data_IF_249644838116
#
_entry.id   IF_249644838116
#
_cell.length_a   1.000
_cell.length_b   1.000
_cell.length_c   1.000
_cell.angle_alpha   90.00
_cell.angle_beta   90.00
_cell.angle_gamma   90.00
#
_symmetry.space_group_name_H-M   'P 1'
#
loop_
_entity.id
_entity.type
_entity.pdbx_description
1 polymer ?
#
# COMPACT_ATOMS: atom_id res chain seq x y z
N UNK A 1 -30.43 36.70 39.87
CA UNK A 1 -30.75 35.89 38.54
C UNK A 1 -29.48 35.70 37.73
N UNK A 2 -29.02 33.98 37.69
CA UNK A 2 -27.57 33.70 37.17
C UNK A 2 -27.91 34.20 35.37
N UNK A 3 -26.75 34.69 34.83
CA UNK A 3 -26.52 34.38 33.45
C UNK A 3 -26.32 33.28 33.00
N UNK A 4 -26.86 32.74 31.83
CA UNK A 4 -26.45 31.24 31.22
C UNK A 4 -24.96 30.96 30.83
N UNK A 5 -24.69 30.10 30.94
CA UNK A 5 -23.31 29.40 30.26
C UNK A 5 -23.65 29.02 28.79
N UNK A 6 -23.16 29.56 28.07
CA UNK A 6 -23.05 29.49 26.43
C UNK A 6 -22.06 28.36 26.61
N UNK A 7 -22.79 26.98 26.04
CA UNK A 7 -22.17 25.73 25.54
C UNK A 7 -21.94 25.79 24.19
N UNK A 8 -20.93 26.25 23.56
CA UNK A 8 -20.16 26.26 22.23
C UNK A 8 -20.07 24.61 22.08
N UNK A 9 -20.99 24.49 21.19
CA UNK A 9 -20.86 23.14 19.87
C UNK A 9 -19.39 23.24 19.43
N UNK A 10 -18.80 22.01 19.06
CA UNK A 10 -17.39 21.33 18.54
C UNK A 10 -17.61 21.55 17.15
N UNK A 11 -16.88 22.45 16.48
CA UNK A 11 -16.29 22.58 14.79
C UNK A 11 -16.69 21.11 14.42
N UNK A 12 -17.27 20.69 13.05
CA UNK A 12 -17.07 19.33 12.90
C UNK A 12 -15.59 19.15 11.60
N UNK A 13 -15.53 20.31 11.12
CA UNK A 13 -13.66 20.59 10.21
C UNK A 13 -12.56 20.86 10.81
N UNK A 14 -12.31 20.42 12.50
CA UNK A 14 -11.44 20.71 13.22
C UNK A 14 -10.71 19.28 13.22
N UNK A 15 -9.32 19.19 12.48
CA UNK A 15 -8.59 18.15 12.00
C UNK A 15 -8.07 18.04 13.19
N UNK A 16 -7.81 16.97 14.23
CA UNK A 16 -7.07 16.71 14.97
C UNK A 16 -5.89 17.04 14.76
N UNK A 17 -5.10 17.90 16.23
CA UNK A 17 -3.92 18.67 15.88
C UNK A 17 -2.99 17.12 16.17
N UNK A 18 -1.79 17.29 15.53
CA UNK A 18 -1.11 16.57 15.59
C UNK A 18 -0.48 16.60 16.72
N UNK A 19 -0.34 15.84 17.94
CA UNK A 19 0.08 16.01 19.30
C UNK A 19 1.78 15.77 19.30
N UNK A 20 2.66 16.71 19.74
CA UNK A 20 3.54 16.49 19.32
C UNK A 20 4.52 16.09 19.99
N UNK A 21 3.56 15.60 21.40
CA UNK A 21 4.27 14.50 22.76
C UNK A 21 3.80 13.04 23.03
N UNK A 22 3.71 12.11 21.92
CA UNK A 22 3.99 11.10 21.63
C UNK A 22 5.18 10.23 20.91
N UNK A 23 6.07 11.12 21.94
CA UNK A 23 7.37 10.37 21.45
C UNK A 23 8.27 9.49 22.50
N UNK A 24 7.66 8.81 22.89
CA UNK A 24 8.47 7.66 23.77
C UNK A 24 8.31 5.92 23.53
N UNK A 25 8.17 5.82 22.06
CA UNK A 25 8.91 4.44 21.52
C UNK A 25 9.10 4.58 19.79
N UNK A 26 8.32 5.38 18.84
CA UNK A 26 8.53 5.62 18.05
C UNK A 26 9.60 5.84 16.70
N UNK A 27 10.65 6.48 18.00
CA UNK A 27 11.70 6.68 17.41
C UNK A 27 13.17 5.48 17.10
N UNK A 28 12.80 4.48 17.40
CA UNK A 28 13.85 3.45 16.79
C UNK A 28 12.98 1.91 16.41
N UNK A 29 11.68 1.81 15.81
CA UNK A 29 11.30 0.81 15.23
C UNK A 29 11.46 0.91 13.77
N UNK A 30 11.79 -0.21 12.99
CA UNK A 30 11.78 -0.22 11.67
C UNK A 30 10.70 0.25 10.99
N UNK A 31 9.18 0.28 11.50
CA UNK A 31 8.21 0.95 10.86
C UNK A 31 8.16 2.20 10.58
N UNK A 32 8.73 2.79 11.73
CA UNK A 32 8.99 4.44 12.19
C UNK A 32 10.43 4.66 10.66
N UNK A 33 11.13 3.97 10.37
CA UNK A 33 12.06 3.94 9.90
C UNK A 33 11.70 3.96 8.07
N UNK A 34 10.73 2.68 7.67
CA UNK A 34 9.90 2.77 6.67
C UNK A 34 9.01 4.08 6.16
N UNK A 35 8.15 4.73 7.17
CA UNK A 35 7.33 6.17 7.27
C UNK A 35 8.37 7.17 6.87
N UNK A 36 9.72 7.09 7.41
CA UNK A 36 10.62 8.05 7.08
C UNK A 36 11.48 7.85 5.26
N UNK A 37 11.68 6.60 5.39
CA UNK A 37 11.78 6.56 3.79
C UNK A 37 10.83 7.07 3.30
N UNK A 38 9.61 6.44 3.05
CA UNK A 38 8.18 7.03 2.13
C UNK A 38 8.13 8.82 2.13
N UNK A 39 8.32 9.16 3.51
CA UNK A 39 8.72 10.59 3.62
C UNK A 39 9.66 11.56 2.92
N UNK A 40 10.68 10.65 3.52
CA UNK A 40 12.17 11.45 2.13
C UNK A 40 11.78 11.25 0.82
N UNK A 41 11.30 10.10 0.06
CA UNK A 41 10.68 9.90 -1.21
C UNK A 41 9.55 11.19 -1.68
N UNK A 42 8.43 11.33 -0.68
CA UNK A 42 7.71 12.42 -1.42
C UNK A 42 8.45 13.66 -1.02
N UNK A 43 9.50 14.07 -0.12
CA UNK A 43 9.83 15.30 -0.24
C UNK A 43 11.35 15.82 -1.45
N UNK A 44 11.67 14.71 -2.15
CA UNK A 44 12.89 14.74 -2.41
C UNK A 44 12.91 14.77 -4.11
N UNK A 45 11.54 14.63 -4.49
CA UNK A 45 12.03 13.70 -6.16
C UNK A 45 12.76 12.59 -6.28
N UNK A 46 12.97 11.60 -5.64
CA UNK A 46 13.78 10.47 -5.67
C UNK A 46 15.16 11.22 -5.17
N UNK A 47 15.41 11.89 -4.79
CA UNK A 47 17.20 12.11 -4.64
C UNK A 47 17.53 12.98 -3.12
N UNK A 48 18.50 12.85 -2.66
CA UNK A 48 18.78 13.96 -1.80
C UNK A 48 19.60 12.62 -0.42
N UNK A 49 19.59 13.68 0.68
CA UNK A 49 20.18 13.19 1.89
C UNK A 49 20.08 12.03 2.91
N UNK A 50 18.36 12.81 2.90
CA UNK A 50 17.70 12.21 3.49
C UNK A 50 16.86 11.01 3.30
N UNK A 51 17.06 10.55 1.74
CA UNK A 51 16.66 9.56 1.46
C UNK A 51 17.59 8.56 1.29
N UNK A 52 18.53 9.03 0.98
CA UNK A 52 20.31 8.09 1.08
C UNK A 52 20.52 7.59 2.82
N UNK A 53 20.21 8.38 3.67
CA UNK A 53 20.28 8.38 5.04
C UNK A 53 19.20 7.06 5.23
N UNK A 54 17.47 7.08 5.03
CA UNK A 54 16.72 5.76 4.72
C UNK A 54 17.09 5.05 4.49
N UNK A 55 17.64 4.77 3.11
CA UNK A 55 18.05 3.70 2.39
C UNK A 55 19.26 2.52 3.51
N UNK A 56 19.78 3.66 3.74
CA UNK A 56 21.35 2.70 4.57
C UNK A 56 20.90 2.57 5.84
N UNK A 57 19.65 3.41 6.40
CA UNK A 57 18.80 2.88 7.72
C UNK A 57 18.55 1.31 7.69
N UNK A 58 17.73 1.19 6.58
CA UNK A 58 16.78 -0.26 6.09
C UNK A 58 17.94 -1.23 5.27
N UNK A 59 18.66 -1.07 4.73
CA UNK A 59 19.81 -1.80 4.43
C UNK A 59 21.02 -2.51 5.85
N UNK A 60 21.21 -1.56 6.77
CA UNK A 60 21.72 -1.84 7.80
C UNK A 60 21.34 -2.45 8.87
N UNK A 61 19.62 -2.55 8.90
CA UNK A 61 19.07 -3.29 9.67
C UNK A 61 19.12 -5.27 9.97
N UNK A 62 19.14 -5.30 10.99
CA UNK A 62 19.32 -6.56 11.29
C UNK A 62 18.48 -7.42 11.09
N UNK A 63 18.26 -8.65 10.46
CA UNK A 63 17.15 -9.94 10.46
C UNK A 63 16.72 -10.17 11.13
N UNK A 64 17.03 -9.88 12.42
CA UNK A 64 16.53 -10.31 14.03
C UNK A 64 15.93 -9.15 14.65
N UNK A 65 15.94 -7.52 13.65
CA UNK A 65 14.68 -6.57 13.74
C UNK A 65 14.03 -6.64 12.89
N UNK A 66 13.63 -7.26 12.23
CA UNK A 66 12.79 -7.86 10.76
C UNK A 66 12.00 -9.13 11.50
N UNK A 67 12.61 -10.12 12.14
CA UNK A 67 12.14 -11.21 13.19
C UNK A 67 10.89 -10.89 13.78
N UNK A 68 11.17 -10.23 14.98
CA UNK A 68 10.88 -9.38 15.87
C UNK A 68 9.63 -8.47 15.51
N UNK A 69 9.44 -8.02 13.99
CA UNK A 69 7.88 -7.35 13.53
C UNK A 69 7.17 -8.07 13.99
N UNK A 70 5.98 -7.87 15.01
CA UNK A 70 4.57 -8.32 14.75
C UNK A 70 3.47 -8.41 13.45
N UNK A 71 2.81 -8.89 13.68
CA UNK A 71 1.62 -9.15 11.79
C UNK A 71 1.62 -7.63 11.65
N UNK A 72 1.02 -7.20 12.58
CA UNK A 72 0.79 -5.46 11.41
C UNK A 72 1.48 -4.64 11.75
N UNK A 73 2.97 -4.67 12.54
CA UNK A 73 4.22 -4.05 11.84
C UNK A 73 5.02 -4.15 10.52
N UNK A 74 4.85 -5.75 10.81
CA UNK A 74 4.98 -6.65 9.09
C UNK A 74 4.68 -6.17 8.14
N UNK A 75 3.29 -6.20 7.87
CA UNK A 75 2.64 -5.47 7.19
C UNK A 75 2.55 -3.85 6.48
N UNK A 76 2.50 -3.22 7.86
CA UNK A 76 2.73 -1.58 7.72
C UNK A 76 3.99 -1.71 7.23
N UNK A 77 5.35 -2.01 7.50
CA UNK A 77 6.45 -1.94 7.32
C UNK A 77 7.01 -2.04 5.61
N UNK A 78 6.52 -3.58 5.22
CA UNK A 78 6.26 -3.92 3.81
C UNK A 78 5.77 -2.95 3.24
N UNK A 79 4.29 -2.44 3.48
CA UNK A 79 3.57 -1.60 2.69
C UNK A 79 4.44 -0.09 2.08
N UNK A 80 5.05 0.15 3.45
CA UNK A 80 5.53 1.89 2.83
C UNK A 80 6.95 1.25 2.17
N UNK A 81 7.66 0.35 2.69
CA UNK A 81 8.68 -0.29 1.52
C UNK A 81 8.83 -0.18 0.38
N UNK A 82 7.90 -1.01 -0.15
CA UNK A 82 7.28 -0.83 -1.31
C UNK A 82 6.98 0.16 -1.80
N UNK A 83 5.89 0.89 -1.69
CA UNK A 83 5.39 2.59 -2.09
C UNK A 83 6.73 3.56 -2.28
N UNK A 84 7.79 3.29 -0.98
CA UNK A 84 8.56 3.98 -0.95
C UNK A 84 9.83 3.60 -1.97
N UNK A 85 10.15 2.25 -2.25
CA UNK A 85 10.81 2.18 -3.32
C UNK A 85 10.27 2.28 -4.56
N UNK A 86 9.12 2.25 -4.95
CA UNK A 86 8.31 2.26 -6.51
C UNK A 86 8.67 4.22 -6.40
N UNK A 87 8.10 4.73 -5.97
CA UNK A 87 8.16 6.27 -5.59
C UNK A 87 9.91 6.80 -6.28
N UNK A 88 10.64 6.16 -5.26
CA UNK A 88 12.09 6.78 -4.61
C UNK A 88 12.88 5.87 -6.47
N UNK A 89 12.33 5.22 -7.32
CA UNK A 89 13.05 4.53 -8.25
C UNK A 89 12.20 5.28 -9.38
N UNK A 90 11.22 5.68 -9.75
CA UNK A 90 10.44 6.24 -10.72
C UNK A 90 10.77 7.61 -10.65
N UNK A 91 10.73 8.46 -9.38
CA UNK A 91 10.89 9.99 -9.48
C UNK A 91 12.42 9.87 -9.79
N UNK A 92 13.72 9.14 -9.75
CA UNK A 92 14.80 9.25 -9.78
C UNK A 92 14.97 8.79 -11.77
N UNK A 93 14.27 8.08 -11.81
CA UNK A 93 14.38 7.44 -13.27
C UNK A 93 13.00 7.16 -13.87
N UNK A 94 12.24 7.65 -14.40
CA UNK A 94 10.80 7.57 -15.14
C UNK A 94 10.73 6.53 -16.19
N UNK A 95 11.79 6.67 -17.01
CA UNK A 95 12.10 5.93 -17.97
C UNK A 95 12.27 4.47 -17.81
N UNK A 96 12.69 3.79 -16.57
CA UNK A 96 12.29 2.61 -16.15
C UNK A 96 11.06 2.01 -16.51
N UNK A 97 9.89 3.08 -16.52
CA UNK A 97 8.28 2.63 -16.44
C UNK A 97 7.93 2.02 -17.84
N UNK A 98 8.50 1.87 -18.89
CA UNK A 98 8.60 1.69 -19.87
C UNK A 98 8.62 0.46 -20.16
N UNK A 99 9.95 -0.60 -19.78
CA UNK A 99 9.97 -1.72 -19.77
C UNK A 99 9.57 -2.62 -17.81
N UNK A 100 8.30 -2.46 -17.83
CA UNK A 100 7.55 -2.76 -16.47
C UNK A 100 7.90 -4.27 -16.05
N UNK A 101 8.13 -5.30 -17.21
CA UNK A 101 8.47 -6.16 -16.42
C UNK A 101 9.68 -6.45 -15.86
N UNK A 102 10.77 -5.63 -16.13
CA UNK A 102 12.19 -5.58 -15.99
C UNK A 102 12.25 -4.70 -14.66
N UNK A 103 11.58 -3.79 -14.96
CA UNK A 103 11.24 -2.63 -13.36
C UNK A 103 10.92 -3.35 -12.26
N UNK A 104 9.31 -3.97 -12.60
CA UNK A 104 9.61 -4.87 -11.18
C UNK A 104 9.99 -6.45 -10.66
N UNK A 105 10.76 -6.83 -11.91
CA UNK A 105 11.87 -7.83 -11.52
C UNK A 105 13.13 -7.34 -10.92
N UNK A 106 13.63 -6.22 -11.32
CA UNK A 106 14.78 -5.81 -10.92
C UNK A 106 14.68 -5.54 -9.31
N UNK A 107 16.24 -5.88 -8.96
CA UNK A 107 16.29 -4.90 -7.30
C UNK A 107 16.35 -3.23 -7.11
N UNK A 108 15.35 -2.61 -6.23
CA UNK A 108 15.40 -1.58 -6.07
C UNK A 108 15.75 -1.01 -4.80
N UNK A 109 15.83 -2.12 -3.83
CA UNK A 109 15.95 -1.56 -2.46
C UNK A 109 16.28 -2.59 -1.92
N UNK A 110 17.10 -2.36 -0.59
CA UNK A 110 17.88 -3.06 0.10
C UNK A 110 17.84 -3.33 1.69
N UNK A 111 16.96 -4.58 2.00
CA UNK A 111 16.52 -4.42 3.29
C UNK A 111 17.12 -5.32 4.29
N UNK A 112 18.00 -5.55 5.57
CA UNK A 112 18.44 -6.60 6.14
C UNK A 112 19.22 -7.09 5.65
N UNK A 113 20.38 -6.18 4.32
CA UNK A 113 21.19 -7.25 3.40
C UNK A 113 20.64 -7.84 2.84
N UNK A 114 19.41 -7.09 2.15
CA UNK A 114 19.22 -8.33 1.23
C UNK A 114 18.43 -7.65 -0.18
N UNK A 115 18.84 -7.82 -1.24
CA UNK A 115 18.16 -6.87 -2.71
C UNK A 115 17.16 -7.38 -3.05
N UNK A 116 16.01 -5.96 -2.84
CA UNK A 116 14.87 -6.81 -2.95
C UNK A 116 14.37 -6.12 -4.14
N UNK A 117 13.19 -6.90 -5.14
CA UNK A 117 12.63 -6.32 -6.54
C UNK A 117 11.38 -6.08 -5.53
N UNK A 118 10.47 -5.49 -6.37
CA UNK A 118 9.11 -4.86 -6.20
C UNK A 118 8.04 -6.06 -5.75
N UNK A 119 8.19 -7.02 -7.09
CA UNK A 119 7.71 -8.48 -7.19
C UNK A 119 8.33 -9.43 -6.31
N UNK A 120 9.42 -8.82 -5.60
CA UNK A 120 9.65 -10.19 -4.21
C UNK A 120 8.78 -9.47 -3.15
N UNK A 121 8.50 -8.27 -2.80
CA UNK A 121 7.65 -7.57 -2.21
C UNK A 121 6.34 -8.18 -2.10
N UNK A 122 5.78 -7.94 -3.25
CA UNK A 122 4.44 -7.84 -3.50
C UNK A 122 3.84 -9.23 -3.13
N UNK A 123 4.48 -10.16 -4.23
CA UNK A 123 4.15 -11.29 -4.40
C UNK A 123 4.80 -12.52 -3.69
N UNK A 124 6.07 -11.98 -3.33
CA UNK A 124 6.63 -12.76 -2.07
C UNK A 124 6.33 -12.57 -0.71
N UNK A 125 6.44 -11.79 -0.51
CA UNK A 125 6.31 -10.99 1.21
C UNK A 125 4.80 -10.48 1.26
N UNK A 126 3.88 -9.49 0.59
CA UNK A 126 2.53 -9.33 1.25
C UNK A 126 1.43 -10.25 0.71
N UNK A 127 2.04 -11.50 -0.06
CA UNK A 127 0.80 -12.17 -0.80
C UNK A 127 1.30 -13.66 -0.29
N UNK A 128 2.23 -13.76 0.71
CA UNK A 128 2.55 -14.90 1.31
C UNK A 128 3.15 -16.09 0.30
N UNK A 129 3.85 -15.44 -0.71
CA UNK A 129 4.34 -15.79 -1.71
C UNK A 129 3.60 -16.86 -2.87
N UNK A 130 2.35 -16.12 -3.26
CA UNK A 130 1.70 -16.23 -4.81
C UNK A 130 2.52 -15.99 -5.95
N UNK A 131 2.42 -16.67 -6.48
CA UNK A 131 3.11 -16.94 -7.98
C UNK A 131 2.45 -16.03 -8.83
N UNK A 132 2.82 -14.60 -9.38
CA UNK A 132 2.78 -13.73 -10.14
C UNK A 132 1.26 -13.58 -10.98
N UNK A 133 1.57 -14.89 -11.56
CA UNK A 133 0.79 -14.75 -12.87
C UNK A 133 -0.26 -15.89 -12.56
N UNK A 134 -0.56 -16.39 -11.46
CA UNK A 134 -1.19 -17.70 -10.56
C UNK A 134 -2.58 -17.28 -10.48
N UNK A 135 -3.05 -15.79 -11.08
CA UNK A 135 -4.27 -15.04 -9.97
C UNK A 135 -4.68 -15.14 -9.13
N UNK A 136 -3.76 -15.33 -7.85
CA UNK A 136 -3.76 -15.48 -6.41
C UNK A 136 -4.32 -16.78 -6.07
N UNK A 137 -4.25 -17.74 -7.31
CA UNK A 137 -4.95 -19.58 -7.27
C UNK A 137 -3.56 -20.37 -6.83
N UNK A 138 -2.26 -19.88 -7.19
CA UNK A 138 -0.94 -20.83 -7.31
C UNK A 138 -0.06 -19.80 -6.34
N UNK A 139 0.58 -20.98 -5.23
CA UNK A 139 1.23 -20.53 -4.74
C UNK A 139 2.73 -20.48 -5.33
N UNK A 140 3.68 -20.25 -5.10
CA UNK A 140 5.18 -20.04 -6.25
C UNK A 140 5.87 -21.38 -5.00
N UNK A 141 5.81 -22.26 -5.39
CA UNK A 141 6.54 -23.29 -5.07
C UNK A 141 8.06 -23.21 -4.43
N UNK A 142 8.63 -22.17 -4.90
CA UNK A 142 10.17 -21.87 -4.74
C UNK A 142 10.66 -20.81 -4.21
N UNK A 143 9.87 -20.09 -3.09
CA UNK A 143 10.08 -18.72 -2.97
C UNK A 143 11.67 -18.59 -2.53
N UNK A 144 12.46 -17.39 -2.59
CA UNK A 144 13.74 -17.26 -1.89
C UNK A 144 13.84 -17.05 -0.32
N UNK A 145 14.96 -17.50 -0.06
CA UNK A 145 15.19 -18.01 1.42
C UNK A 145 14.57 -16.88 2.40
N UNK A 146 15.03 -15.89 1.95
CA UNK A 146 14.75 -14.17 2.70
C UNK A 146 13.31 -14.20 2.85
N UNK A 147 12.38 -14.01 1.20
CA UNK A 147 10.94 -14.05 1.06
C UNK A 147 10.25 -15.24 1.94
N UNK A 148 11.07 -16.13 1.79
CA UNK A 148 10.19 -17.42 3.16
C UNK A 148 10.50 -17.16 4.09
N UNK A 149 11.22 -16.39 4.81
CA UNK A 149 11.30 -16.19 6.45
C UNK A 149 10.76 -14.85 6.68
N UNK A 150 10.16 -13.79 5.63
CA UNK A 150 9.94 -12.66 6.23
C UNK A 150 8.35 -12.31 5.56
N UNK A 151 7.84 -13.17 4.91
CA UNK A 151 6.37 -13.38 4.13
C UNK A 151 5.84 -13.44 5.33
N UNK A 152 4.30 -12.39 5.17
CA UNK A 152 2.86 -12.41 6.11
C UNK A 152 2.70 -13.79 6.45
N UNK A 153 2.20 -14.17 7.59
CA UNK A 153 1.65 -15.70 7.59
C UNK A 153 0.13 -15.90 6.91
N UNK A 154 -0.65 -14.52 7.08
CA UNK A 154 -2.30 -14.21 6.52
C UNK A 154 -2.04 -13.70 5.66
N UNK A 155 -2.11 -13.30 4.76
CA UNK A 155 -2.09 -12.90 3.44
C UNK A 155 -3.24 -11.84 3.60
N UNK A 156 -3.31 -10.40 3.35
CA UNK A 156 -4.55 -9.66 3.55
C UNK A 156 -4.68 -9.02 1.84
N UNK A 157 -5.97 -9.52 1.63
CA UNK A 157 -6.45 -8.82 -0.11
C UNK A 157 -6.51 -7.47 -0.37
N UNK A 158 -6.31 -6.58 0.56
CA UNK A 158 -7.01 -5.38 1.11
C UNK A 158 -5.47 -4.39 0.34
N UNK A 159 -4.41 -5.30 0.65
CA UNK A 159 -2.94 -4.57 0.19
C UNK A 159 -2.59 -4.36 -1.18
N UNK A 160 -3.47 -4.77 -2.29
CA UNK A 160 -3.66 -4.48 -3.30
C UNK A 160 -4.72 -3.00 -3.49
N UNK A 161 -5.07 -2.43 -2.62
CA UNK A 161 -5.73 -1.34 -2.73
C UNK A 161 -4.35 -0.23 -1.64
N UNK A 162 -3.97 -0.68 -1.36
CA UNK A 162 -2.39 0.42 -0.66
C UNK A 162 -1.26 0.16 -1.24
N UNK A 163 -0.84 -0.71 -2.28
CA UNK A 163 0.38 -0.71 -3.38
C UNK A 163 0.17 0.28 -4.34
N UNK A 164 1.12 0.90 -4.66
CA UNK A 164 1.36 1.89 -5.93
C UNK A 164 2.16 1.73 -6.38
N UNK A 165 1.76 1.24 -8.21
CA UNK A 165 2.68 0.43 -8.83
C UNK A 165 3.13 2.02 -9.92
N UNK A 166 3.01 2.84 -9.95
CA UNK A 166 3.36 3.99 -10.85
C UNK A 166 2.16 4.19 -11.86
N UNK A 167 1.43 3.62 -12.15
CA UNK A 167 0.33 3.69 -12.81
C UNK A 167 -0.54 4.37 -12.33
N UNK A 168 -1.40 5.52 -13.58
CA UNK A 168 -2.52 6.38 -13.20
C UNK A 168 -3.83 5.18 -12.70
N UNK A 169 -3.90 3.81 -12.98
CA UNK A 169 -5.51 3.56 -11.86
C UNK A 169 -4.88 2.88 -10.50
N UNK A 170 -3.37 3.23 -10.32
CA UNK A 170 -3.10 2.97 -9.03
C UNK A 170 -4.00 3.82 -8.34
N UNK A 171 -3.99 3.00 -6.78
CA UNK A 171 -4.36 3.21 -5.54
C UNK A 171 -3.55 4.63 -5.18
N UNK A 172 -4.49 5.49 -4.51
CA UNK A 172 -3.54 6.42 -3.33
C UNK A 172 -2.58 6.42 -3.03
N UNK A 173 -1.49 6.84 -2.66
CA UNK A 173 0.10 6.41 -1.62
C UNK A 173 -0.67 6.59 -0.30
N UNK A 174 -0.32 5.87 0.55
CA UNK A 174 -0.74 6.43 1.97
C UNK A 174 0.96 6.27 2.98
N UNK A 175 0.95 6.54 3.96
CA UNK A 175 1.98 5.96 4.82
C UNK A 175 0.90 5.31 6.31
N UNK A 176 1.20 4.10 6.40
CA UNK A 176 1.02 2.72 7.48
C UNK A 176 1.66 2.96 8.25
N UNK A 177 0.82 2.44 9.66
CA UNK A 177 1.64 2.68 10.87
C UNK A 177 0.79 1.14 11.57
N UNK A 178 1.44 0.80 12.22
CA UNK A 178 0.83 -0.55 13.10
C UNK A 178 -0.38 -0.62 13.97
N UNK A 179 -0.38 0.35 14.20
CA UNK A 179 -1.63 0.51 15.50
C UNK A 179 -2.97 0.91 14.68
N UNK A 180 -2.92 1.07 13.46
CA UNK A 180 -3.91 1.48 12.79
C UNK A 180 -3.78 0.66 11.19
N UNK A 181 -3.43 0.18 10.89
CA UNK A 181 -2.96 -0.64 9.29
C UNK A 181 -4.28 -1.65 9.39
N UNK A 182 -4.94 -1.80 10.08
CA UNK A 182 -6.21 -2.65 9.74
C UNK A 182 -7.18 -1.30 8.98
N UNK A 183 -7.25 -0.52 9.57
CA UNK A 183 -8.49 0.74 9.57
C UNK A 183 -8.33 1.51 8.35
N UNK A 184 -7.01 1.58 8.28
CA UNK A 184 -5.85 2.00 7.13
C UNK A 184 -6.47 1.31 5.59
N UNK A 185 -5.87 0.26 5.79
CA UNK A 185 -6.87 -0.95 4.41
C UNK A 185 -7.95 -0.52 4.08
N UNK A 186 -8.73 -0.92 5.04
CA UNK A 186 -10.29 -0.94 4.83
C UNK A 186 -10.50 0.63 3.97
N UNK A 187 -10.04 1.74 4.29
CA UNK A 187 -10.48 3.15 4.14
C UNK A 187 -9.51 3.23 2.67
N UNK A 188 -8.35 2.28 2.69
CA UNK A 188 -7.55 2.46 1.27
C UNK A 188 -9.16 1.86 0.00
N UNK A 189 -9.11 0.31 0.83
CA UNK A 189 -10.22 -0.29 -0.22
C UNK A 189 -10.95 0.39 -0.37
N UNK A 190 -12.37 0.70 0.25
CA UNK A 190 -13.70 1.79 0.72
C UNK A 190 -13.36 3.03 -0.51
N UNK A 191 -12.13 3.68 -0.60
CA UNK A 191 -12.04 4.63 -1.35
C UNK A 191 -11.60 4.36 -2.69
N UNK A 192 -10.87 2.97 -2.99
CA UNK A 192 -10.46 2.70 -4.49
C UNK A 192 -11.89 2.11 -4.71
N UNK A 193 -12.32 0.99 -4.39
CA UNK A 193 -13.19 0.46 -4.87
C UNK A 193 -14.73 1.35 -5.59
N UNK A 194 -14.44 2.73 -4.28
CA UNK A 194 -16.17 3.63 -4.76
C UNK A 194 -15.43 4.59 -5.50
N UNK A 195 -14.22 5.14 -5.75
CA UNK A 195 -13.81 5.40 -7.42
C UNK A 195 -13.80 4.92 -8.37
N UNK A 196 -13.50 3.64 -8.47
CA UNK A 196 -12.63 2.90 -9.60
C UNK A 196 -14.27 1.77 -9.92
N UNK A 197 -15.35 2.01 -9.55
CA UNK A 197 -16.28 0.96 -9.44
C UNK A 197 -17.90 1.82 -9.97
N UNK A 198 -18.34 1.18 -11.30
CA UNK A 198 -19.23 2.18 -11.83
C UNK A 198 -19.94 0.48 -11.89
N UNK A 199 -21.71 1.41 -11.38
CA UNK A 199 -22.80 0.09 -11.36
C UNK A 199 -23.76 0.52 -12.27
N UNK A 200 -24.29 -0.12 -13.17
CA UNK A 200 -24.81 0.10 -13.94
C UNK A 200 -25.52 -1.17 -14.57
N UNK A 201 -27.00 -1.14 -15.14
CA UNK A 201 -27.98 -2.20 -15.48
C UNK A 201 -27.66 -3.73 -14.88
N UNK A 202 -27.44 -3.90 -13.45
CA UNK A 202 -27.28 -5.33 -13.50
C UNK A 202 -25.73 -5.73 -13.68
N UNK A 203 -25.11 -4.74 -14.12
CA UNK A 203 -23.65 -4.82 -13.88
C UNK A 203 -22.42 -3.82 -12.99
N UNK A 204 -21.51 -4.89 -12.61
CA UNK A 204 -20.86 -3.44 -11.76
C UNK A 204 -19.37 -4.05 -12.19
N UNK A 205 -18.93 -2.74 -13.36
CA UNK A 205 -17.46 -2.56 -13.95
C UNK A 205 -16.76 -2.01 -12.75
N UNK A 206 -15.58 -3.48 -12.42
CA UNK A 206 -14.73 -3.21 -11.20
C UNK A 206 -13.28 -2.59 -11.57
N UNK A 207 -12.33 -2.56 -10.86
CA UNK A 207 -10.81 -2.32 -11.20
C UNK A 207 -10.28 -3.62 -11.72
N UNK A 208 -9.18 -3.71 -12.74
CA UNK A 208 -8.90 -5.07 -13.31
C UNK A 208 -8.05 -5.56 -12.46
N UNK A 209 -7.35 -5.09 -11.40
CA UNK A 209 -6.70 -5.57 -10.51
C UNK A 209 -7.73 -6.70 -9.50
N UNK A 210 -8.82 -6.39 -9.42
CA UNK A 210 -9.52 -7.55 -9.54
C UNK A 210 -9.83 -8.84 -9.95
N UNK A 211 -9.28 -8.79 -11.09
CA UNK A 211 -8.96 -9.98 -12.38
C UNK A 211 -7.75 -10.77 -11.60
N UNK A 212 -6.48 -9.70 -12.14
CA UNK A 212 -4.99 -10.52 -11.47
C UNK A 212 -5.53 -10.70 -10.70
N UNK A 213 -6.06 -10.86 -9.41
CA UNK A 213 -5.75 -11.31 -7.88
C UNK A 213 -7.15 -11.68 -7.15
N UNK A 214 -7.87 -12.42 -8.73
CA UNK A 214 -8.97 -12.96 -8.47
C UNK A 214 -9.34 -13.78 -7.02
N UNK A 215 -8.12 -14.80 -7.03
CA UNK A 215 -8.18 -15.66 -5.94
C UNK A 215 -7.94 -15.17 -4.54
N UNK A 216 -6.75 -14.19 -4.67
CA UNK A 216 -6.74 -13.54 -3.38
C UNK A 216 -7.91 -13.13 -2.61
N UNK A 217 -8.58 -12.70 -3.57
CA UNK A 217 -10.38 -12.28 -3.39
C UNK A 217 -11.45 -12.90 -3.25
N UNK A 218 -11.13 -14.21 -2.97
CA UNK A 218 -12.27 -15.49 -2.93
C UNK A 218 -13.03 -15.77 -4.13
N UNK A 219 -12.78 -15.40 -5.40
CA UNK A 219 -12.82 -15.22 -6.69
C UNK A 219 -13.84 -14.32 -6.81
N UNK A 220 -14.90 -14.34 -8.15
CA UNK A 220 -15.71 -13.57 -8.21
C UNK A 220 -17.02 -13.56 -6.77
N UNK A 221 -17.61 -14.66 -5.95
CA UNK A 221 -18.23 -14.38 -4.79
C UNK A 221 -17.64 -13.43 -3.94
N UNK A 222 -16.21 -13.54 -3.51
CA UNK A 222 -15.61 -13.16 -2.27
C UNK A 222 -15.25 -11.45 -2.99
N UNK A 223 -15.38 -11.10 -4.16
CA UNK A 223 -15.52 -10.12 -5.06
C UNK A 223 -16.77 -9.33 -5.02
N UNK A 224 -18.12 -10.10 -5.04
CA UNK A 224 -19.28 -9.31 -4.66
C UNK A 224 -19.43 -9.09 -2.95
N UNK A 225 -18.75 -9.88 -2.55
CA UNK A 225 -18.63 -9.67 -0.80
C UNK A 225 -18.04 -8.58 -0.66
N UNK A 226 -16.62 -8.76 -0.65
CA UNK A 226 -15.98 -7.37 -0.67
C UNK A 226 -16.80 -5.93 -1.41
N UNK A 227 -17.45 -5.52 -2.68
CA UNK A 227 -18.51 -4.71 -2.61
C UNK A 227 -19.25 -4.09 -1.55
N UNK A 228 -19.73 -5.51 -1.12
CA UNK A 228 -20.95 -4.70 -0.32
C UNK A 228 -20.85 -4.91 0.82
N UNK A 229 -19.76 -5.08 1.55
CA UNK A 229 -18.96 -4.67 3.04
C UNK A 229 -17.89 -3.13 2.83
N UNK A 230 -17.99 -2.38 1.21
CA UNK A 230 -17.84 -1.19 1.19
C UNK A 230 -19.01 -0.57 1.03
N UNK A 231 -20.10 -0.89 0.86
CA UNK A 231 -20.95 -0.30 0.13
C UNK A 231 -21.22 0.60 -0.98
N UNK A 232 -19.80 -0.54 -1.64
CA UNK A 232 -20.33 -0.39 -3.49
C UNK A 232 -21.76 -0.98 -4.06
N UNK A 233 -21.77 -1.97 -3.65
CA UNK A 233 -23.19 -2.38 -4.17
C UNK A 233 -24.12 -2.88 -2.91
N UNK A 234 -25.48 -3.01 -3.37
CA UNK A 234 -26.56 -3.33 -2.11
C UNK A 234 -26.36 -4.56 -1.35
N UNK A 235 -26.81 -4.70 -0.71
CA UNK A 235 -26.74 -6.14 0.39
C UNK A 235 -27.43 -7.37 -0.07
N UNK A 236 -28.35 -7.19 -1.19
CA UNK A 236 -28.69 -8.03 -1.91
C UNK A 236 -28.50 -8.07 -3.47
N UNK A 237 -28.08 -6.98 -3.84
CA UNK A 237 -27.23 -6.93 -5.07
C UNK A 237 -26.51 -8.04 -5.53
N UNK A 238 -26.61 -8.96 -6.64
CA UNK A 238 -25.68 -9.75 -7.30
C UNK A 238 -25.30 -9.61 -9.11
N UNK A 239 -24.83 -8.01 -8.97
CA UNK A 239 -24.25 -7.77 -9.94
C UNK A 239 -23.27 -8.74 -11.20
N UNK A 240 -23.39 -8.37 -12.00
CA UNK A 240 -22.60 -9.48 -13.53
C UNK A 240 -21.30 -8.49 -13.19
N UNK A 241 -20.01 -9.34 -12.65
CA UNK A 241 -18.84 -8.31 -12.55
C UNK A 241 -18.09 -8.54 -14.08
N UNK A 242 -18.02 -7.19 -14.39
CA UNK A 242 -17.23 -6.92 -15.58
C UNK A 242 -15.90 -6.16 -14.89
N UNK A 243 -14.93 -6.38 -16.01
CA UNK A 243 -13.16 -5.54 -15.17
C UNK A 243 -12.90 -4.53 -16.49
N UNK A 244 -12.80 -3.38 -16.12
CA UNK A 244 -12.21 -2.03 -16.56
C UNK A 244 -10.87 -2.12 -16.91
N UNK A 245 -10.69 -1.66 -17.93
CA UNK A 245 -8.97 -1.61 -18.82
C UNK A 245 -8.26 -1.19 -17.46
N UNK A 246 -7.09 -1.15 -17.44
CA UNK A 246 -6.02 -0.51 -16.88
C UNK A 246 -4.97 0.27 -17.21
N UNK A 247 -5.33 1.55 -16.51
CA UNK A 247 -4.38 2.75 -17.34
C UNK A 247 -2.98 2.58 -17.09
N UNK A 248 -1.82 2.35 -17.65
CA UNK A 248 -0.67 1.48 -17.58
C UNK A 248 0.10 3.48 -17.54
N UNK A 249 -0.51 4.07 -18.47
CA UNK A 249 0.22 5.71 -18.06
C UNK A 249 0.97 6.33 -16.88
N UNK A 250 1.98 6.31 -17.05
CA UNK A 250 2.96 6.82 -15.73
C UNK A 250 2.51 7.87 -14.52
N UNK A 251 2.43 7.98 -13.88
CA UNK A 251 1.68 8.53 -12.45
C UNK A 251 2.20 9.19 -11.33
N UNK A 252 3.08 10.34 -11.44
CA UNK A 252 4.25 10.38 -10.46
C UNK A 252 3.56 11.55 -9.37
N UNK A 253 2.66 12.02 -9.43
CA UNK A 253 2.12 13.15 -8.75
C UNK A 253 1.22 12.16 -7.30
N UNK A 254 1.29 11.26 -7.43
CA UNK A 254 0.53 10.32 -6.32
C UNK A 254 2.28 9.79 -5.18
N UNK A 255 3.25 9.89 -5.80
CA UNK A 255 4.96 10.09 -4.63
C UNK A 255 5.23 11.34 -4.68
N UNK A 256 4.28 12.68 -4.91
CA UNK A 256 4.75 13.96 -4.21
C UNK A 256 3.87 14.52 -3.58
N UNK A 257 4.08 15.61 -2.50
CA UNK A 257 3.73 16.27 -1.44
C UNK A 257 2.85 17.07 -2.50
N UNK A 258 1.64 17.87 -1.79
CA UNK A 258 0.74 18.72 -2.26
C UNK A 258 1.60 19.86 -2.23
N UNK A 259 2.42 20.28 -1.43
CA UNK A 259 3.39 21.73 -2.05
C UNK A 259 3.91 21.79 -3.56
N UNK A 260 3.75 20.47 -4.02
CA UNK A 260 4.92 20.30 -5.37
C UNK A 260 3.44 20.29 -6.33
N UNK A 261 2.33 20.09 -6.29
CA UNK A 261 1.36 19.59 -7.30
C UNK A 261 0.88 20.89 -7.60
N UNK A 262 1.42 21.85 -7.01
CA UNK A 262 0.47 23.68 -7.52
C UNK A 262 2.29 24.15 -8.90
#
# INVERSE_FOLDING_TARGET
MPTPESTSVPDPDREPADDPDSTSTEGLSLVADSRRFLRAVRASEGRGHALDTSRERLADASPDELDALGPDERLAFWLNVYNAATGAALLADPERFEDRRQFFGESVVTVAGADLSLDQIEHGILRGSQWKYGLGYVPNPFPPAFVRRHRVADPDARVHFALNCGAASCPAVAAYNAADVDDQLDRAAASYLRSETVVEDGTARVPRLLLWYRGDFGGRSGIRTLLREHSVIDPDATPRIRYREYDWSLALDAFRTERERR
#
